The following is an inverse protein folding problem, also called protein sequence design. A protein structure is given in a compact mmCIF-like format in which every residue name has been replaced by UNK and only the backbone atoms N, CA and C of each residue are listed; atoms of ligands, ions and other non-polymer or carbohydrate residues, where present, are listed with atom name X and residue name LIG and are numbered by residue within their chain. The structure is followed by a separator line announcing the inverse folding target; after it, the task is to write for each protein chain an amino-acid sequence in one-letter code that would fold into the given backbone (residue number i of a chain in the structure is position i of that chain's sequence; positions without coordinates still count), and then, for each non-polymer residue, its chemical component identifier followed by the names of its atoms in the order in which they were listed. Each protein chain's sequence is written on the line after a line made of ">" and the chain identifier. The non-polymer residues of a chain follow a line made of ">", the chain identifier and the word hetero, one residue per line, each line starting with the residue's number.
data_IF_446316151098
#
_entry.id   IF_446316151098
#
_cell.length_a   1.000
_cell.length_b   1.000
_cell.length_c   1.000
_cell.angle_alpha   90.00
_cell.angle_beta   90.00
_cell.angle_gamma   90.00
#
_symmetry.space_group_name_H-M   'P 1'
#
loop_
_entity.id
_entity.type
_entity.pdbx_description
1 polymer ?
#
# COMPACT_ATOMS: atom_id res chain seq x y z
N UNK A 1 -9.07 -1.91 -10.88
CA UNK A 1 -7.78 -1.90 -12.68
C UNK A 1 -7.49 -0.92 -12.46
N UNK A 2 -7.81 0.10 -13.61
CA UNK A 2 -7.10 1.46 -13.93
C UNK A 2 -6.65 2.02 -12.75
N UNK A 3 -7.68 2.79 -11.71
CA UNK A 3 -7.85 3.91 -11.17
C UNK A 3 -6.15 4.03 -9.95
N UNK A 4 -6.18 2.11 -9.58
CA UNK A 4 -5.22 2.12 -8.70
C UNK A 4 -3.61 2.54 -9.26
N UNK A 5 -3.45 1.38 -10.44
CA UNK A 5 -1.94 2.00 -11.34
C UNK A 5 -1.75 3.00 -11.44
N UNK A 6 -2.70 3.87 -11.39
CA UNK A 6 -2.50 5.11 -11.59
C UNK A 6 -1.97 6.30 -10.67
N UNK A 7 -2.70 5.65 -9.22
CA UNK A 7 -1.88 6.75 -8.04
C UNK A 7 -0.77 6.03 -7.90
N UNK A 8 -0.50 4.79 -7.75
CA UNK A 8 0.96 4.56 -7.65
C UNK A 8 1.95 5.32 -8.67
N UNK A 9 1.57 5.70 -9.59
CA UNK A 9 1.99 5.92 -10.83
C UNK A 9 2.49 7.50 -10.84
N UNK A 10 1.25 8.21 -9.78
CA UNK A 10 1.04 9.51 -9.65
C UNK A 10 2.13 9.76 -8.49
N UNK A 11 2.17 8.65 -7.91
CA UNK A 11 3.11 8.77 -6.45
C UNK A 11 4.43 8.88 -6.32
N UNK A 12 5.48 8.83 -7.47
CA UNK A 12 6.72 9.22 -7.54
C UNK A 12 7.02 10.08 -8.09
N UNK A 13 5.94 10.74 -9.03
CA UNK A 13 6.09 12.19 -9.17
C UNK A 13 5.78 13.57 -8.39
N UNK A 14 4.62 13.19 -7.55
CA UNK A 14 4.13 14.10 -7.03
C UNK A 14 4.77 14.31 -5.73
N UNK A 15 6.12 13.91 -5.15
CA UNK A 15 6.77 14.25 -4.30
C UNK A 15 7.62 15.21 -4.92
N UNK A 16 8.23 15.40 -5.90
CA UNK A 16 8.86 16.56 -6.87
C UNK A 16 8.38 18.20 -6.38
N UNK A 17 6.67 17.80 -6.58
CA UNK A 17 6.38 19.36 -6.91
C UNK A 17 6.22 19.94 -4.97
N UNK A 18 6.48 19.47 -4.08
CA UNK A 18 6.22 20.13 -2.94
C UNK A 18 7.48 20.71 -2.54
N UNK A 19 8.63 20.57 -2.87
CA UNK A 19 10.17 20.93 -3.06
C UNK A 19 10.41 22.49 -3.59
N UNK A 20 9.38 22.65 -4.72
CA UNK A 20 9.62 23.33 -5.66
C UNK A 20 8.59 25.35 -5.11
N UNK A 21 8.76 25.51 -3.86
CA UNK A 21 8.19 26.85 -3.55
C UNK A 21 9.51 27.35 -2.47
N UNK A 22 10.60 28.07 -2.80
CA UNK A 22 11.13 29.03 -2.04
C UNK A 22 10.98 30.35 -2.58
N UNK A 23 10.46 31.29 -1.66
CA UNK A 23 10.61 32.74 -1.91
C UNK A 23 11.81 33.66 -2.57
N UNK A 24 11.95 34.11 -3.72
CA UNK A 24 12.92 34.44 -4.27
C UNK A 24 13.38 35.83 -3.96
N UNK A 25 14.23 36.30 -3.11
CA UNK A 25 14.70 37.40 -2.44
C UNK A 25 16.48 37.86 -2.93
N UNK A 26 15.74 39.16 -3.52
CA UNK A 26 16.71 39.87 -4.30
C UNK A 26 17.66 40.50 -3.35
N UNK A 27 18.89 40.68 -3.12
CA UNK A 27 20.06 41.34 -3.35
C UNK A 27 21.21 40.92 -3.49
N UNK A 28 22.14 41.46 -4.36
CA UNK A 28 22.93 42.99 -4.22
C UNK A 28 24.51 41.93 -4.05
N UNK A 29 25.27 41.82 -5.33
CA UNK A 29 26.72 42.68 -5.18
C UNK A 29 27.52 41.81 -4.31
N UNK A 30 29.09 41.63 -4.60
CA UNK A 30 29.80 41.71 -5.58
C UNK A 30 31.16 40.82 -4.91
N UNK A 31 31.77 41.15 -6.48
CA UNK A 31 34.14 41.20 -6.39
C UNK A 31 33.81 39.46 -5.82
N UNK A 32 34.66 39.16 -6.46
CA UNK A 32 36.64 38.57 -6.93
C UNK A 32 37.70 38.63 -6.04
N UNK A 33 37.92 37.47 -5.13
CA UNK A 33 39.60 37.14 -5.77
C UNK A 33 40.06 35.83 -5.39
N UNK A 34 40.95 35.64 -6.95
CA UNK A 34 41.71 34.62 -7.38
C UNK A 34 43.05 34.07 -5.67
N UNK A 35 43.76 32.76 -6.49
CA UNK A 35 44.79 32.12 -5.41
C UNK A 35 44.86 31.30 -4.57
N UNK A 36 45.34 30.21 -4.40
CA UNK A 36 46.70 29.14 -4.29
C UNK A 36 47.15 29.30 -3.24
N UNK A 37 47.56 28.27 -2.86
CA UNK A 37 48.97 28.10 -2.79
C UNK A 37 48.87 26.78 -1.79
N UNK A 38 49.59 25.89 -1.96
CA UNK A 38 49.86 24.42 -1.76
C UNK A 38 51.59 24.41 -0.40
N UNK A 39 51.67 23.75 0.26
CA UNK A 39 52.50 22.48 0.74
C UNK A 39 53.77 23.27 1.71
N UNK A 40 54.00 22.63 2.97
CA UNK A 40 55.23 21.85 3.67
C UNK A 40 55.01 21.28 4.35
N UNK A 41 56.43 20.23 3.91
CA UNK A 41 56.18 18.84 4.52
C UNK A 41 56.97 18.63 6.26
N UNK A 42 56.60 17.92 7.23
CA UNK A 42 58.19 16.70 7.69
C UNK A 42 57.82 16.22 8.82
N UNK A 43 57.47 14.97 8.90
CA UNK A 43 58.20 13.80 9.55
C UNK A 43 57.53 12.87 9.44
N UNK A 44 58.76 11.19 9.88
CA UNK A 44 58.83 10.15 9.43
C UNK A 44 58.50 9.23 10.75
N UNK A 45 57.35 8.11 10.72
CA UNK A 45 57.82 7.18 11.48
C UNK A 45 56.38 6.31 11.28
N UNK A 46 56.33 4.80 11.38
CA UNK A 46 56.92 3.85 10.80
C UNK A 46 55.94 2.83 10.46
N UNK A 47 56.50 1.53 9.40
CA UNK A 47 55.86 0.79 8.56
C UNK A 47 55.38 -0.53 9.80
N UNK A 48 54.03 -1.29 9.61
CA UNK A 48 54.35 -2.02 8.39
C UNK A 48 52.16 -2.30 7.93
N UNK A 49 51.91 -3.26 7.41
CA UNK A 49 52.04 -3.50 5.48
C UNK A 49 50.61 -3.39 5.70
N UNK A 50 50.58 -3.12 4.11
CA UNK A 50 49.21 -3.27 2.69
C UNK A 50 48.19 -4.72 3.20
N UNK A 51 46.92 -3.87 3.10
CA UNK A 51 45.85 -4.51 2.76
C UNK A 51 44.97 -3.40 2.29
N UNK A 52 45.11 -3.71 1.70
CA UNK A 52 43.98 -2.72 0.45
C UNK A 52 42.41 -3.28 0.09
N UNK A 53 41.71 -3.79 0.84
CA UNK A 53 40.34 -4.28 0.63
C UNK A 53 39.37 -3.12 0.31
N UNK A 54 39.32 -2.73 -1.01
CA UNK A 54 38.34 -1.91 -1.16
C UNK A 54 36.74 -3.38 -1.61
N UNK A 55 36.58 -2.96 -0.08
CA UNK A 55 34.92 -3.65 -0.15
C UNK A 55 34.04 -2.77 -0.54
N UNK A 56 34.01 -3.15 -1.95
CA UNK A 56 32.84 -2.79 -2.81
C UNK A 56 31.44 -2.94 -1.93
N UNK A 57 30.62 -2.31 -2.12
CA UNK A 57 29.64 -2.71 -1.36
C UNK A 57 28.65 -3.67 -1.19
N UNK A 58 28.24 -4.38 -0.70
CA UNK A 58 28.02 -5.46 -0.44
C UNK A 58 26.05 -5.47 -1.16
N UNK A 59 25.39 -5.60 -1.97
CA UNK A 59 24.11 -5.42 -2.09
C UNK A 59 22.94 -5.66 -1.12
N UNK A 60 23.02 -4.73 -0.31
CA UNK A 60 21.67 -5.41 0.75
C UNK A 60 20.57 -5.65 0.68
N UNK A 61 20.50 -6.48 0.80
CA UNK A 61 18.81 -7.21 0.68
C UNK A 61 17.90 -6.69 1.08
N UNK A 62 16.77 -5.64 0.21
CA UNK A 62 15.62 -4.68 0.47
C UNK A 62 15.15 -5.89 1.28
N UNK A 63 14.35 -5.76 2.66
CA UNK A 63 13.29 -6.17 2.97
C UNK A 63 11.94 -6.27 1.94
N UNK A 64 11.18 -7.38 1.87
CA UNK A 64 10.03 -6.96 1.15
C UNK A 64 8.86 -7.18 1.54
N UNK A 65 7.77 -6.22 0.93
CA UNK A 65 6.99 -6.08 1.41
C UNK A 65 5.33 -6.17 -0.16
N UNK A 66 4.93 -7.04 0.57
CA UNK A 66 3.59 -7.41 -0.38
C UNK A 66 1.87 -6.51 -0.03
N UNK A 67 1.28 -6.78 -1.19
CA UNK A 67 0.09 -6.44 -0.82
C UNK A 67 -1.20 -6.52 -1.64
N UNK A 68 -2.18 -7.18 -1.70
CA UNK A 68 -3.02 -7.65 -2.65
C UNK A 68 -4.06 -6.23 -2.49
N UNK A 69 -4.58 -5.74 -3.73
CA UNK A 69 -5.98 -4.83 -3.32
C UNK A 69 -6.91 -5.29 -4.37
N UNK A 70 -8.09 -5.47 -3.56
CA UNK A 70 -9.34 -5.69 -4.46
C UNK A 70 -9.51 -4.29 -6.05
N UNK A 71 -10.12 -4.88 -6.76
CA UNK A 71 -10.49 -3.81 -8.15
C UNK A 71 -11.88 -3.57 -7.72
N UNK A 72 -12.76 -4.19 -6.75
CA UNK A 72 -13.92 -3.72 -7.01
C UNK A 72 -14.22 -2.10 -6.46
N UNK A 73 -15.35 -1.70 -6.90
CA UNK A 73 -15.92 -0.57 -6.74
C UNK A 73 -15.03 0.68 -7.22
N UNK A 74 -15.22 1.64 -7.22
CA UNK A 74 -14.76 2.86 -7.42
C UNK A 74 -13.74 3.53 -6.00
N UNK A 75 -12.75 3.64 -6.37
CA UNK A 75 -11.55 4.08 -5.51
C UNK A 75 -12.27 5.27 -4.74
N UNK A 76 -12.55 5.03 -3.19
CA UNK A 76 -12.62 6.75 -2.29
C UNK A 76 -11.42 7.50 -1.89
N UNK A 77 -11.51 8.24 -1.04
CA UNK A 77 -10.73 9.10 -0.22
C UNK A 77 -10.16 8.06 0.57
N UNK A 78 -10.86 7.56 1.51
CA UNK A 78 -10.05 6.70 2.95
C UNK A 78 -8.96 5.33 2.06
N UNK A 79 -9.69 4.77 1.06
CA UNK A 79 -8.59 4.13 0.47
C UNK A 79 -7.17 4.91 0.24
N UNK A 80 -7.13 5.97 -0.56
CA UNK A 80 -6.29 6.79 -0.29
C UNK A 80 -5.42 7.34 0.51
N UNK A 81 -5.90 7.78 1.42
CA UNK A 81 -5.45 8.50 2.39
C UNK A 81 -5.14 7.08 3.63
N UNK A 82 -5.53 6.28 3.70
CA UNK A 82 -5.56 5.30 4.57
C UNK A 82 -4.13 4.34 4.24
N UNK A 83 -4.46 4.09 2.81
CA UNK A 83 -3.13 2.88 2.75
C UNK A 83 -2.41 2.98 1.58
N UNK A 84 -2.66 4.04 0.39
CA UNK A 84 -2.10 4.41 -0.98
C UNK A 84 -1.00 5.42 -1.43
N UNK A 85 -1.30 6.55 -0.34
CA UNK A 85 -0.33 7.49 0.31
C UNK A 85 1.06 6.84 0.78
N UNK A 86 0.52 5.79 1.83
CA UNK A 86 1.39 4.93 2.90
C UNK A 86 2.57 4.28 1.75
N UNK A 87 1.84 3.16 0.54
CA UNK A 87 2.47 2.34 -0.48
C UNK A 87 4.00 3.30 -0.61
N UNK A 88 3.61 4.65 -1.27
CA UNK A 88 4.11 5.47 -1.86
C UNK A 88 5.67 5.31 -1.06
N UNK A 89 6.32 5.74 0.40
CA UNK A 89 7.06 6.18 0.59
C UNK A 89 7.94 4.29 1.55
N UNK A 90 7.43 3.27 1.09
CA UNK A 90 7.66 1.92 1.39
C UNK A 90 8.77 1.49 0.03
N UNK A 91 8.16 2.18 -1.11
CA UNK A 91 9.12 1.65 -2.35
C UNK A 91 10.66 2.56 -2.44
N UNK A 92 10.52 3.82 -1.16
CA UNK A 92 12.17 3.87 -1.46
C UNK A 92 12.90 2.96 -0.35
N UNK A 93 12.01 2.57 0.66
CA UNK A 93 13.21 1.28 1.85
C UNK A 93 12.86 -0.03 1.74
N UNK A 94 11.80 -0.05 0.55
CA UNK A 94 11.55 -1.89 0.60
C UNK A 94 11.45 -2.64 -0.63
N UNK A 95 11.64 -3.92 -0.62
CA UNK A 95 11.48 -4.79 -2.33
C UNK A 95 9.89 -4.50 -2.64
N UNK A 96 8.85 -4.00 -3.55
CA UNK A 96 7.52 -4.58 -2.89
C UNK A 96 6.95 -5.02 -3.51
N UNK A 97 6.34 -5.85 -3.89
CA UNK A 97 5.17 -6.02 -4.67
C UNK A 97 3.52 -5.48 -4.24
N UNK A 98 3.30 -4.72 -4.98
CA UNK A 98 1.62 -4.76 -5.03
C UNK A 98 1.36 -5.27 -5.87
N UNK A 99 0.02 -5.91 -5.78
CA UNK A 99 -1.08 -6.66 -6.85
C UNK A 99 -2.41 -6.36 -6.91
N UNK A 100 -2.79 -6.50 -7.74
CA UNK A 100 -4.15 -6.13 -8.14
C UNK A 100 -5.03 -7.89 -8.48
N UNK A 101 -5.59 -8.15 -6.86
CA UNK A 101 -6.46 -8.73 -6.81
C UNK A 101 -7.82 -9.12 -8.03
N UNK A 102 -8.00 -8.38 -8.87
CA UNK A 102 -7.70 -8.61 -9.98
C UNK A 102 -7.48 -6.90 -11.46
N UNK A 103 -6.44 -7.55 -11.99
CA UNK A 103 -5.94 -6.48 -12.84
C UNK A 103 -5.31 -5.41 -12.45
N UNK A 104 -3.75 -4.99 -13.00
CA UNK A 104 -3.21 -3.96 -13.06
C UNK A 104 -2.83 -1.86 -12.23
N UNK A 105 -1.89 -2.27 -12.08
CA UNK A 105 -0.45 -1.93 -12.45
C UNK A 105 0.80 -1.30 -11.30
N UNK A 106 2.11 -1.69 -11.37
CA UNK A 106 3.22 -0.71 -10.80
C UNK A 106 4.00 -1.84 -10.13
N UNK A 107 4.62 -2.89 -10.24
CA UNK A 107 5.28 -4.29 -9.92
C UNK A 107 4.64 -4.95 -9.19
N UNK A 108 2.97 -4.20 -9.50
CA UNK A 108 1.56 -5.01 -9.87
C UNK A 108 1.80 -5.59 -11.36
N UNK A 109 1.72 -6.63 -11.25
CA UNK A 109 1.43 -7.75 -12.34
C UNK A 109 0.41 -8.08 -11.77
N UNK A 110 -0.53 -9.09 -12.71
CA UNK A 110 -1.82 -9.54 -12.47
C UNK A 110 -1.99 -10.71 -12.03
N UNK A 111 -2.71 -11.23 -10.68
CA UNK A 111 -2.27 -12.24 -10.09
C UNK A 111 -2.89 -13.34 -11.25
N UNK A 112 -4.14 -13.15 -12.57
CA UNK A 112 -4.23 -14.13 -13.43
C UNK A 112 -3.23 -14.33 -14.25
N UNK A 113 -2.22 -13.33 -13.94
CA UNK A 113 -0.98 -13.17 -15.25
C UNK A 113 -0.56 -14.02 -14.88
N UNK A 114 0.19 -14.85 -13.28
CA UNK A 114 1.14 -15.18 -12.81
C UNK A 114 0.72 -16.62 -12.36
N UNK A 115 0.74 -17.77 -13.31
CA UNK A 115 -0.02 -18.98 -12.57
C UNK A 115 0.56 -19.50 -11.31
N UNK A 116 1.39 -19.27 -11.10
CA UNK A 116 2.31 -19.76 -10.01
C UNK A 116 0.80 -19.35 -8.79
N UNK A 117 0.36 -18.56 -8.26
CA UNK A 117 -1.09 -18.26 -7.23
C UNK A 117 -1.81 -19.60 -7.20
N UNK A 118 -2.16 -20.04 -8.84
CA UNK A 118 -3.55 -20.72 -8.64
C UNK A 118 -2.68 -22.43 -7.84
N UNK A 119 -1.95 -22.34 -8.80
CA UNK A 119 -0.46 -23.51 -8.52
C UNK A 119 -0.50 -23.50 -7.31
N UNK A 120 0.09 -22.66 -6.24
CA UNK A 120 0.79 -22.48 -4.77
C UNK A 120 -1.05 -22.73 -4.20
N UNK A 121 -1.78 -22.36 -4.56
CA UNK A 121 -3.08 -22.30 -3.86
C UNK A 121 -3.55 -23.71 -3.52
N UNK A 122 -3.37 -24.57 -4.72
CA UNK A 122 -4.07 -25.68 -4.88
C UNK A 122 -2.90 -26.36 -4.03
N UNK A 123 -1.67 -26.68 -3.57
CA UNK A 123 -0.72 -27.30 -2.91
C UNK A 123 -1.03 -26.87 -1.66
N UNK A 124 -0.91 -25.63 -1.36
CA UNK A 124 -1.56 -25.04 0.29
C UNK A 124 -2.93 -25.30 0.57
N UNK A 125 -3.89 -25.85 -0.25
CA UNK A 125 -5.15 -26.37 0.14
C UNK A 125 -4.94 -27.91 0.46
N UNK A 126 -4.31 -28.43 -0.04
CA UNK A 126 -3.84 -30.25 0.62
C UNK A 126 -3.09 -29.69 2.10
N UNK A 127 -2.53 -28.94 2.64
CA UNK A 127 -1.70 -28.69 3.88
C UNK A 127 -3.09 -28.05 4.55
N UNK A 128 -4.41 -27.21 4.23
CA UNK A 128 -5.27 -26.31 5.14
C UNK A 128 -6.23 -27.00 5.39
N UNK A 129 -6.56 -27.68 7.03
CA UNK A 129 -7.68 -27.91 7.51
C UNK A 129 -9.19 -27.22 7.54
N UNK A 130 -9.82 -27.86 6.58
CA UNK A 130 -11.10 -27.38 6.30
C UNK A 130 -11.73 -26.62 7.75
N UNK A 131 -11.44 -27.11 8.96
CA UNK A 131 -12.04 -26.32 10.01
C UNK A 131 -11.54 -24.99 10.67
N UNK A 132 -10.26 -24.86 9.72
CA UNK A 132 -9.56 -23.26 10.07
C UNK A 132 -10.23 -22.60 9.56
N UNK A 133 -10.65 -22.99 7.51
CA UNK A 133 -11.67 -22.19 6.73
C UNK A 133 -12.74 -21.64 7.47
N UNK A 134 -13.58 -22.84 8.00
CA UNK A 134 -15.46 -22.53 8.36
C UNK A 134 -15.27 -22.09 9.79
N UNK A 135 -13.84 -21.44 10.30
CA UNK A 135 -14.04 -20.07 11.62
C UNK A 135 -13.69 -19.10 11.51
N UNK A 136 -13.33 -19.04 9.81
CA UNK A 136 -13.09 -17.62 9.40
C UNK A 136 -14.18 -16.51 9.88
N UNK A 137 -14.12 -15.47 10.07
CA UNK A 137 -15.50 -14.25 10.14
C UNK A 137 -15.72 -13.68 9.10
N UNK A 138 -15.05 -13.52 8.30
CA UNK A 138 -15.18 -12.97 6.93
C UNK A 138 -16.25 -13.98 6.49
N UNK A 139 -15.97 -15.40 6.35
CA UNK A 139 -16.73 -16.07 5.37
C UNK A 139 -18.02 -16.48 6.18
N UNK A 140 -18.08 -16.57 7.20
CA UNK A 140 -19.71 -16.41 8.10
C UNK A 140 -20.57 -15.34 8.14
N UNK A 141 -19.75 -14.43 7.89
CA UNK A 141 -20.53 -13.23 7.46
C UNK A 141 -21.16 -12.73 6.35
N UNK A 142 -20.17 -13.31 5.18
CA UNK A 142 -20.00 -13.06 3.87
C UNK A 142 -21.47 -14.25 3.13
N UNK A 143 -21.22 -15.18 4.20
CA UNK A 143 -21.98 -16.68 3.41
C UNK A 143 -23.51 -15.73 4.24
N UNK A 144 -23.52 -15.47 4.83
CA UNK A 144 -25.06 -15.40 5.51
C UNK A 144 -25.99 -14.08 5.01
N UNK A 145 -24.94 -13.16 4.09
CA UNK A 145 -25.66 -12.46 3.18
C UNK A 145 -26.08 -12.64 2.10
N UNK A 146 -25.43 -13.90 1.34
CA UNK A 146 -25.59 -14.71 0.27
C UNK A 146 -26.98 -15.59 0.41
N UNK A 147 -26.76 -16.24 1.80
CA UNK A 147 -27.70 -17.31 1.89
C UNK A 147 -26.63 -18.65 1.86
N UNK A 148 -27.05 -19.29 2.67
CA UNK A 148 -25.78 -20.37 2.71
C UNK A 148 -25.53 -21.63 1.42
N UNK A 149 -26.94 -21.88 1.06
CA UNK A 149 -27.09 -22.37 -0.04
C UNK A 149 -26.44 -22.37 -1.25
N UNK A 150 -25.88 -20.70 -1.39
CA UNK A 150 -25.67 -19.92 -2.97
C UNK A 150 -24.10 -19.38 -2.37
N UNK A 151 -23.71 -20.22 -1.66
CA UNK A 151 -21.96 -19.60 -1.28
C UNK A 151 -21.30 -20.57 -2.05
N UNK A 152 -20.46 -19.64 -3.08
CA UNK A 152 -19.32 -20.43 -3.79
C UNK A 152 -18.30 -20.76 -2.98
N UNK A 153 -17.78 -21.62 -3.03
CA UNK A 153 -16.47 -22.28 -2.64
C UNK A 153 -15.10 -21.39 -2.58
N UNK A 154 -15.13 -20.71 -3.30
CA UNK A 154 -14.19 -19.69 -3.84
C UNK A 154 -14.32 -18.92 -2.52
N UNK A 155 -15.09 -18.13 -1.88
CA UNK A 155 -15.57 -17.67 -0.72
C UNK A 155 -14.91 -18.50 0.63
N UNK A 156 -15.29 -19.70 0.44
CA UNK A 156 -14.66 -20.34 1.10
C UNK A 156 -12.90 -20.83 1.37
N UNK A 157 -12.64 -20.68 0.41
CA UNK A 157 -10.52 -20.57 -0.49
C UNK A 157 -9.74 -19.65 -0.66
N UNK A 158 -10.62 -18.22 -0.55
CA UNK A 158 -9.90 -17.55 -0.68
C UNK A 158 -8.89 -16.95 0.25
N UNK A 159 -9.31 -17.44 1.45
CA UNK A 159 -7.90 -17.08 2.47
C UNK A 159 -6.83 -18.24 1.96
N UNK A 160 -6.57 -19.05 1.52
CA UNK A 160 -5.67 -19.81 1.00
C UNK A 160 -5.31 -19.39 0.04
N UNK A 161 -5.96 -18.45 -1.22
CA UNK A 161 -5.22 -17.93 -2.16
C UNK A 161 -4.72 -16.61 -1.79
N UNK A 162 -4.97 -16.04 -0.72
CA UNK A 162 -4.16 -14.83 -0.26
C UNK A 162 -2.99 -15.69 0.38
N UNK A 163 -2.92 -16.55 1.27
CA UNK A 163 -1.80 -17.12 1.60
C UNK A 163 -0.66 -17.27 0.58
N UNK A 164 -1.26 -17.93 -0.75
CA UNK A 164 -0.22 -18.15 -2.12
C UNK A 164 0.18 -17.04 -2.40
N UNK A 165 -0.59 -15.92 -2.47
CA UNK A 165 -0.04 -14.44 -2.74
C UNK A 165 0.77 -14.29 -2.21
N UNK A 166 0.72 -14.27 -0.70
CA UNK A 166 1.76 -13.36 -0.22
C UNK A 166 3.28 -15.08 0.37
N UNK A 167 2.82 -15.66 0.05
CA UNK A 167 3.97 -16.83 0.72
C UNK A 167 5.00 -16.89 -1.13
N UNK A 168 4.41 -17.11 -2.04
CA UNK A 168 5.17 -16.85 -3.53
C UNK A 168 6.20 -15.87 -3.22
N UNK A 169 6.43 -14.81 -2.74
CA UNK A 169 7.56 -13.48 -2.92
C UNK A 169 8.28 -13.39 -1.88
N UNK A 170 8.19 -14.48 -0.84
CA UNK A 170 9.02 -14.96 0.36
C UNK A 170 8.99 -13.59 1.20
N UNK A 171 7.77 -13.11 1.29
CA UNK A 171 7.48 -11.89 2.39
C UNK A 171 8.23 -11.41 3.95
N UNK A 172 8.79 -10.58 4.10
CA UNK A 172 8.91 -10.24 5.10
C UNK A 172 7.67 -9.94 6.01
N UNK A 173 6.98 -8.68 5.16
CA UNK A 173 6.18 -7.96 5.61
C UNK A 173 4.41 -7.91 5.01
N UNK A 174 3.86 -7.57 5.41
CA UNK A 174 2.14 -7.39 4.64
C UNK A 174 1.40 -6.19 5.46
N UNK A 175 1.00 -5.23 4.60
CA UNK A 175 -0.09 -4.52 5.07
C UNK A 175 -1.36 -4.29 5.16
N UNK A 176 -1.75 -4.89 6.21
CA UNK A 176 -3.50 -5.17 6.39
C UNK A 176 -3.76 -4.49 7.63
N UNK A 177 -5.08 -4.19 6.92
CA UNK A 177 -6.32 -2.92 7.64
C UNK A 177 -6.52 -4.51 8.84
N UNK A 178 -7.53 -4.10 10.19
CA UNK A 178 -7.70 -4.64 11.43
C UNK A 178 -8.61 -5.49 10.95
N UNK A 179 -9.62 -5.45 9.98
CA UNK A 179 -10.11 -6.75 9.07
C UNK A 179 -9.68 -7.62 8.38
N UNK A 180 -8.39 -7.57 7.88
CA UNK A 180 -7.53 -8.99 7.29
C UNK A 180 -6.80 -9.44 8.37
N UNK A 181 -6.47 -8.80 9.53
CA UNK A 181 -5.60 -9.56 10.31
C UNK A 181 -5.71 -11.19 10.56
N UNK A 182 -7.06 -11.63 10.65
CA UNK A 182 -7.39 -13.17 10.70
C UNK A 182 -6.57 -13.94 9.48
N UNK A 183 -6.68 -13.48 8.42
CA UNK A 183 -5.97 -13.68 6.95
C UNK A 183 -4.23 -13.91 6.92
N UNK A 184 -4.04 -12.48 7.55
CA UNK A 184 -2.77 -12.85 7.59
C UNK A 184 -1.64 -14.37 8.85
N UNK A 185 -2.90 -14.29 9.89
CA UNK A 185 -2.37 -15.11 10.87
C UNK A 185 -2.88 -16.68 10.29
N UNK A 186 -3.72 -17.01 9.17
CA UNK A 186 -3.64 -18.03 8.82
C UNK A 186 -2.41 -18.34 7.80
N UNK A 187 -2.01 -17.07 6.97
CA UNK A 187 -1.12 -17.51 6.39
C UNK A 187 0.24 -17.23 6.74
N UNK A 188 0.46 -17.03 8.00
CA UNK A 188 1.35 -17.81 9.08
C UNK A 188 1.61 -18.46 9.44
N UNK A 189 0.65 -19.61 9.98
CA UNK A 189 0.06 -20.85 10.76
C UNK A 189 0.37 -21.89 9.25
N UNK A 190 -0.05 -21.47 8.03
CA UNK A 190 0.05 -22.43 6.66
C UNK A 190 1.36 -22.63 6.38
N UNK A 191 2.43 -21.35 6.68
CA UNK A 191 3.97 -21.14 6.54
C UNK A 191 4.62 -22.36 6.85
N UNK A 192 4.17 -22.09 8.30
CA UNK A 192 4.79 -22.74 9.44
C UNK A 192 4.40 -24.20 9.30
N UNK A 193 2.96 -24.79 8.96
CA UNK A 193 2.64 -25.99 8.75
C UNK A 193 3.65 -26.65 7.69
N UNK A 194 3.81 -25.67 6.50
CA UNK A 194 4.25 -26.64 5.25
C UNK A 194 5.80 -26.46 5.67
N UNK A 195 6.72 -25.66 6.58
CA UNK A 195 8.05 -25.51 6.78
C UNK A 195 8.64 -26.72 7.73
N UNK A 196 7.22 -26.79 8.56
CA UNK A 196 7.25 -28.37 9.35
C UNK A 196 7.26 -29.72 9.09
N UNK A 197 6.43 -29.78 7.95
CA UNK A 197 6.05 -30.96 7.25
C UNK A 197 6.85 -31.12 6.28
N UNK A 198 7.74 -30.17 5.39
CA UNK A 198 8.29 -30.56 4.35
C UNK A 198 9.95 -30.07 4.25
N UNK A 199 10.05 -28.66 5.31
CA UNK A 199 11.12 -28.02 5.49
C UNK A 199 12.35 -28.88 5.94
N UNK A 200 12.95 -28.36 6.71
CA UNK A 200 14.31 -28.50 8.00
C UNK A 200 15.36 -29.64 7.32
N UNK A 201 15.52 -30.64 7.76
CA UNK A 201 17.27 -31.29 7.33
C UNK A 201 16.87 -31.98 6.02
N UNK A 202 15.44 -32.36 5.53
CA UNK A 202 14.99 -33.29 4.62
C UNK A 202 15.31 -32.35 2.81
N UNK A 203 14.30 -30.91 3.32
CA UNK A 203 14.57 -29.45 2.56
C UNK A 203 16.09 -29.00 2.22
N UNK A 204 17.19 -29.55 3.02
CA UNK A 204 18.40 -28.93 3.22
C UNK A 204 19.29 -30.01 2.57
N UNK A 205 18.85 -31.49 2.51
CA UNK A 205 19.34 -32.17 1.68
C UNK A 205 19.33 -32.47 0.42
N UNK A 206 17.82 -31.71 -0.64
CA UNK A 206 17.47 -31.44 -1.45
C UNK A 206 17.94 -30.37 -2.18
N UNK A 207 18.87 -29.97 -1.50
CA UNK A 207 19.34 -28.30 -2.26
C UNK A 207 18.54 -27.27 -1.67
N UNK A 208 18.03 -26.85 -0.99
CA UNK A 208 17.06 -26.20 0.07
C UNK A 208 18.23 -25.09 0.34
N UNK A 209 17.93 -23.65 0.29
CA UNK A 209 18.76 -22.74 1.15
C UNK A 209 17.71 -22.90 2.19
N UNK A 210 18.24 -22.72 3.67
CA UNK A 210 17.60 -22.45 4.71
C UNK A 210 16.92 -23.60 5.61
N UNK A 211 16.38 -23.55 6.38
CA UNK A 211 15.93 -24.65 7.06
C UNK A 211 14.27 -24.17 6.72
N UNK A 212 13.87 -23.79 6.38
CA UNK A 212 12.39 -23.69 5.90
C UNK A 212 11.87 -22.92 4.22
N UNK A 213 10.70 -23.75 3.66
CA UNK A 213 10.88 -23.17 2.28
C UNK A 213 9.89 -21.96 2.38
N UNK A 214 9.46 -21.07 3.23
CA UNK A 214 8.58 -20.25 3.44
C UNK A 214 8.99 -19.24 4.61
N UNK A 215 9.37 -17.80 4.19
CA UNK A 215 9.56 -16.85 5.29
C UNK A 215 7.96 -17.17 6.01
N UNK A 216 8.57 -16.53 7.21
CA UNK A 216 6.81 -16.27 7.98
C UNK A 216 6.75 -14.74 8.23
N UNK A 217 5.54 -14.44 7.45
CA UNK A 217 4.77 -13.03 7.20
C UNK A 217 4.50 -12.01 8.32
N UNK A 218 5.38 -10.87 8.41
CA UNK A 218 5.22 -10.42 9.58
C UNK A 218 3.69 -8.76 9.31
N UNK A 219 2.59 -8.73 10.15
CA UNK A 219 1.84 -7.74 9.96
C UNK A 219 2.94 -6.13 9.63
N UNK A 220 2.82 -5.32 8.44
CA UNK A 220 2.90 -3.69 8.54
C UNK A 220 2.15 -2.95 8.89
N UNK A 221 2.40 -2.64 10.45
CA UNK A 221 0.73 -1.48 10.53
C UNK A 221 1.77 -0.16 10.32
N UNK A 222 1.07 0.28 9.27
CA UNK A 222 1.67 1.94 8.93
C UNK A 222 1.60 3.09 10.06
N UNK A 223 2.60 3.72 9.93
CA UNK A 223 1.79 4.95 11.24
C UNK A 223 0.81 5.27 11.09
N UNK A 224 -0.28 5.91 11.89
CA UNK A 224 -1.19 5.55 11.63
C UNK A 224 -1.94 6.13 10.60
N UNK A 225 -2.32 5.03 9.72
CA UNK A 225 -2.67 6.06 8.44
C UNK A 225 -4.19 6.76 8.74
N UNK A 226 -4.27 7.48 8.22
CA UNK A 226 -5.56 8.28 7.99
C UNK A 226 -6.96 7.52 8.12
N UNK A 227 -7.77 7.36 9.25
CA UNK A 227 -8.89 7.01 9.09
C UNK A 227 -10.34 7.51 8.91
N UNK A 228 -9.92 7.55 7.35
CA UNK A 228 -11.34 8.36 6.71
C UNK A 228 -12.61 8.00 6.91
N UNK A 229 -13.65 8.89 7.74
CA UNK A 229 -15.02 8.45 7.99
C UNK A 229 -15.99 8.11 6.97
N UNK A 230 -16.89 8.25 6.94
CA UNK A 230 -18.16 8.53 6.11
C UNK A 230 -18.88 10.00 6.30
N UNK A 231 -19.11 10.48 5.21
CA UNK A 231 -19.58 11.84 4.94
C UNK A 231 -20.86 11.78 5.27
N UNK A 232 -21.68 10.58 5.64
CA UNK A 232 -22.93 10.44 6.34
C UNK A 232 -23.21 10.31 8.01
N UNK A 233 -22.09 10.01 8.51
CA UNK A 233 -21.99 9.19 9.73
C UNK A 233 -20.17 8.99 10.14
N UNK A 234 -19.93 10.19 11.26
CA UNK A 234 -18.92 9.91 11.54
C UNK A 234 -18.06 8.57 12.00
N UNK A 235 -19.37 7.91 12.51
CA UNK A 235 -18.66 6.81 13.05
C UNK A 235 -18.47 5.60 12.61
N UNK A 236 -19.00 5.64 11.48
CA UNK A 236 -18.67 4.25 9.90
C UNK A 236 -17.55 4.50 9.10
N UNK A 237 -16.84 4.05 8.93
CA UNK A 237 -15.57 4.04 8.36
C UNK A 237 -16.25 4.08 6.47
N UNK A 238 -15.38 4.79 6.12
CA UNK A 238 -15.92 5.12 4.53
C UNK A 238 -15.80 3.94 3.83
N UNK A 239 -16.38 3.59 2.83
CA UNK A 239 -16.38 2.10 2.21
C UNK A 239 -16.99 2.39 0.91
N UNK A 240 -16.35 1.55 0.13
CA UNK A 240 -16.96 1.49 -1.28
C UNK A 240 -18.54 0.66 -1.46
N UNK A 241 -18.34 -0.34 -0.50
CA UNK A 241 -19.86 -1.34 -0.57
C UNK A 241 -21.24 -0.43 0.60
N UNK A 242 -20.85 0.91 0.54
CA UNK A 242 -22.16 1.75 1.12
C UNK A 242 -23.43 2.12 0.46
N UNK A 243 -24.42 1.90 0.65
CA UNK A 243 -25.66 1.96 -0.16
C UNK A 243 -25.31 3.50 -0.48
N UNK A 244 -25.43 4.52 -0.16
CA UNK A 244 -25.20 5.85 -0.20
C UNK A 244 -23.83 6.76 -0.90
N UNK A 245 -23.77 7.09 -2.13
CA UNK A 245 -22.60 7.01 -2.61
C UNK A 245 -22.06 8.88 -2.56
N UNK A 246 -23.36 9.64 -1.08
CA UNK A 246 -22.72 10.59 -0.86
C UNK A 246 -22.35 10.19 0.16
N UNK A 247 -21.57 9.25 1.09
CA UNK A 247 -20.73 8.76 2.17
C UNK A 247 -19.35 8.71 2.04
N UNK A 248 -19.29 9.52 0.32
CA UNK A 248 -17.87 8.89 0.22
C UNK A 248 -17.31 10.34 -1.06
N UNK A 249 -16.22 10.63 -0.69
CA UNK A 249 -15.59 11.09 -2.65
C UNK A 249 -14.95 10.19 -2.88
N UNK A 250 -15.05 9.56 -4.27
CA UNK A 250 -14.51 9.13 -4.93
C UNK A 250 -13.14 9.89 -5.79
N UNK A 251 -12.09 9.76 -6.17
CA UNK A 251 -10.75 10.04 -6.20
C UNK A 251 -10.84 10.58 -7.89
N UNK A 252 -11.81 9.70 -8.51
CA UNK A 252 -12.32 10.78 -9.94
C UNK A 252 -14.17 11.12 -10.05
N UNK A 253 -14.38 11.70 -8.48
CA UNK A 253 -15.39 12.42 -8.78
C UNK A 253 -15.12 13.96 -9.23
N UNK A 254 -16.04 14.18 -10.05
CA UNK A 254 -15.86 15.82 -10.86
C UNK A 254 -15.95 16.72 -9.64
N UNK A 255 -15.22 18.34 -10.05
CA UNK A 255 -15.07 19.18 -9.15
C UNK A 255 -16.79 19.56 -8.38
N UNK A 256 -17.62 19.82 -9.47
CA UNK A 256 -19.13 19.91 -8.83
C UNK A 256 -19.55 18.62 -7.67
N UNK A 257 -19.16 17.27 -7.95
CA UNK A 257 -19.80 16.69 -7.33
C UNK A 257 -18.99 16.43 -5.99
N UNK A 258 -17.64 16.40 -5.63
CA UNK A 258 -17.07 16.83 -4.41
C UNK A 258 -17.46 18.01 -3.63
N UNK A 259 -17.74 19.00 -4.84
CA UNK A 259 -18.29 19.96 -3.60
C UNK A 259 -19.57 20.21 -3.42
N UNK A 260 -20.37 19.65 -4.09
CA UNK A 260 -22.01 18.92 -3.49
C UNK A 260 -21.89 18.01 -2.65
N UNK A 261 -21.26 17.10 -2.55
CA UNK A 261 -20.90 16.19 -1.65
C UNK A 261 -20.70 16.96 -0.05
N UNK A 262 -19.82 17.54 -0.11
CA UNK A 262 -18.95 18.38 0.85
C UNK A 262 -20.09 18.89 1.84
N UNK A 263 -20.87 19.85 0.31
CA UNK A 263 -21.58 20.62 1.37
C UNK A 263 -22.90 19.98 1.67
N UNK A 264 -23.28 18.85 1.12
CA UNK A 264 -24.32 17.99 2.01
C UNK A 264 -23.60 16.76 3.40
N UNK A 265 -22.59 16.81 3.63
CA UNK A 265 -22.07 15.97 4.55
C UNK A 265 -22.30 16.45 5.79
N UNK A 266 -22.63 15.10 6.46
CA UNK A 266 -23.06 15.51 8.04
C UNK A 266 -22.39 16.10 8.63
N UNK A 267 -22.99 16.99 9.67
CA UNK A 267 -22.12 18.16 10.47
C UNK A 267 -22.86 18.43 11.51
N UNK A 268 -22.71 18.65 13.21
CA UNK A 268 -23.11 19.50 13.88
C UNK A 268 -23.15 20.59 14.46
N UNK A 269 -23.80 20.95 15.07
CA UNK A 269 -24.41 22.23 15.44
C UNK A 269 -23.65 22.99 16.65
N UNK A 270 -22.73 22.48 16.94
CA UNK A 270 -22.05 23.46 18.15
C UNK A 270 -21.01 24.46 17.42
N UNK A 271 -20.59 25.29 18.24
CA UNK A 271 -19.68 26.62 17.70
C UNK A 271 -18.63 26.21 17.57
N UNK A 272 -17.82 27.09 16.87
CA UNK A 272 -16.29 26.93 16.65
C UNK A 272 -15.67 25.30 16.45
N UNK A 273 -14.64 24.69 15.76
CA UNK A 273 -14.64 23.77 15.05
C UNK A 273 -13.07 23.04 15.87
N UNK A 274 -13.22 21.76 16.30
CA UNK A 274 -12.19 21.28 17.16
C UNK A 274 -11.90 20.07 17.13
N UNK A 275 -10.62 19.61 17.33
CA UNK A 275 -10.04 18.18 17.03
C UNK A 275 -10.45 16.90 18.33
N UNK A 276 -10.63 15.96 18.45
CA UNK A 276 -10.17 15.00 19.28
C UNK A 276 -11.70 14.85 20.42
N UNK A 277 -12.74 16.23 20.17
CA UNK A 277 -13.83 15.72 21.16
C UNK A 277 -14.58 14.53 20.57
N UNK A 278 -14.89 13.63 21.04
CA UNK A 278 -15.75 11.83 20.76
C UNK A 278 -17.04 12.59 20.78
N UNK A 279 -18.11 13.27 21.17
CA UNK A 279 -18.76 14.08 20.86
C UNK A 279 -19.16 14.90 19.30
N UNK A 280 -18.27 15.29 18.42
CA UNK A 280 -18.26 15.68 17.61
C UNK A 280 -17.34 14.72 16.40
N UNK A 281 -18.06 13.44 15.78
CA UNK A 281 -17.14 12.83 15.43
C UNK A 281 -17.05 13.02 13.70
N UNK A 282 -17.95 13.86 13.06
CA UNK A 282 -17.89 14.69 12.12
C UNK A 282 -16.87 15.68 11.88
N UNK A 283 -16.88 16.83 12.78
CA UNK A 283 -15.88 17.54 12.91
C UNK A 283 -14.45 16.73 13.34
N UNK A 284 -14.04 16.13 14.04
CA UNK A 284 -12.74 15.53 13.62
C UNK A 284 -12.55 14.60 12.79
N UNK A 285 -13.20 14.00 11.58
CA UNK A 285 -13.35 13.27 10.52
C UNK A 285 -13.19 14.27 9.42
N UNK A 286 -13.57 16.00 9.45
CA UNK A 286 -13.73 16.72 8.40
C UNK A 286 -12.23 17.41 7.99
N UNK A 287 -12.05 17.83 9.96
CA UNK A 287 -11.04 18.54 9.98
C UNK A 287 -9.43 17.67 9.75
N UNK A 288 -9.75 16.81 9.91
CA UNK A 288 -8.86 15.77 9.85
C UNK A 288 -8.65 15.41 8.55
N UNK A 289 -9.62 15.44 7.24
CA UNK A 289 -9.48 15.55 6.02
C UNK A 289 -8.64 16.34 5.42
N UNK A 290 -9.07 17.66 5.80
CA UNK A 290 -9.10 19.05 5.86
C UNK A 290 -7.04 18.86 5.92
N UNK A 291 -6.66 18.72 7.00
CA UNK A 291 -5.22 18.34 7.27
C UNK A 291 -4.28 17.35 6.19
N UNK A 292 -4.90 16.81 6.20
CA UNK A 292 -4.20 15.56 5.20
C UNK A 292 -4.38 16.13 3.80
N UNK A 293 -5.05 16.88 3.13
CA UNK A 293 -5.16 16.92 1.70
C UNK A 293 -4.22 18.53 1.65
N UNK A 294 -4.44 19.45 2.77
CA UNK A 294 -3.60 20.73 2.84
C UNK A 294 -2.18 20.31 2.63
N UNK A 295 -1.83 19.40 3.75
CA UNK A 295 -0.23 18.89 4.05
C UNK A 295 -0.29 19.61 5.43
N UNK A 296 -1.40 20.82 5.96
CA UNK A 296 -0.96 21.90 7.12
C UNK A 296 -0.43 20.50 8.37
N UNK A 297 0.06 21.24 9.83
CA UNK A 297 0.26 20.55 10.58
C UNK A 297 -1.44 21.08 11.19
N UNK A 298 -1.02 20.18 12.77
CA UNK A 298 -2.95 20.30 13.87
C UNK A 298 -3.21 21.27 14.19
N UNK A 299 -1.85 22.24 13.90
CA UNK A 299 -1.72 23.70 14.88
C UNK A 299 -2.26 24.42 13.91
N UNK A 300 -1.82 24.21 12.69
CA UNK A 300 -2.14 25.28 11.62
C UNK A 300 -3.76 25.55 11.47
N UNK A 301 -4.18 24.21 11.68
CA UNK A 301 -5.51 23.83 10.84
C UNK A 301 -6.50 23.78 11.97
N UNK A 302 -5.88 24.22 13.44
CA UNK A 302 -6.52 24.70 14.75
C UNK A 302 -6.43 26.02 14.65
N UNK A 303 -5.42 27.26 14.62
CA UNK A 303 -5.47 28.16 14.19
C UNK A 303 -6.41 28.90 13.33
N UNK A 304 -6.02 28.40 12.22
CA UNK A 304 -7.13 28.66 10.72
C UNK A 304 -8.85 28.69 10.94
N UNK A 305 -9.20 27.16 11.59
CA UNK A 305 -10.36 26.95 11.27
C UNK A 305 -11.39 27.01 12.72
N UNK A 306 -10.22 27.05 13.90
CA UNK A 306 -11.21 27.35 15.46
C UNK A 306 -12.25 28.18 15.06
N UNK A 307 -12.62 29.16 14.81
CA UNK A 307 -13.48 30.42 15.24
C UNK A 307 -14.29 30.33 13.62
N UNK A 308 -14.49 29.52 12.55
CA UNK A 308 -15.07 29.30 11.38
C UNK A 308 -16.33 28.32 11.59
N UNK A 309 -17.54 28.80 10.94
CA UNK A 309 -18.74 27.50 11.09
C UNK A 309 -18.52 26.72 9.55
N UNK A 310 -19.53 26.15 9.86
CA UNK A 310 -19.81 25.02 8.85
C UNK A 310 -20.26 26.05 7.52
N UNK A 311 -20.59 26.91 7.23
CA UNK A 311 -20.59 27.67 5.92
C UNK A 311 -19.85 28.27 5.48
N UNK A 312 -18.79 28.60 6.44
CA UNK A 312 -17.55 29.06 5.84
C UNK A 312 -16.41 27.64 5.76
N UNK A 313 -16.34 26.90 6.39
CA UNK A 313 -15.43 25.59 6.72
C UNK A 313 -15.68 24.63 5.42
N UNK A 314 -16.68 24.20 5.11
CA UNK A 314 -17.91 23.56 3.94
C UNK A 314 -16.69 23.89 2.75
N UNK A 315 -16.72 25.06 1.96
CA UNK A 315 -16.12 25.20 0.43
C UNK A 315 -14.91 24.93 0.95
N UNK A 316 -13.95 26.08 1.77
CA UNK A 316 -12.79 25.74 2.33
C UNK A 316 -12.23 24.15 1.74
N UNK A 317 -13.15 23.69 2.84
CA UNK A 317 -12.51 21.60 2.42
C UNK A 317 -12.78 21.57 1.25
N UNK A 318 -13.60 21.57 0.28
CA UNK A 318 -14.44 21.43 -0.93
C UNK A 318 -13.10 21.60 -1.61
N UNK A 319 -12.79 22.95 -1.82
CA UNK A 319 -11.72 23.72 -2.36
C UNK A 319 -10.19 22.73 -2.56
N UNK A 320 -9.70 22.82 -1.05
CA UNK A 320 -8.92 21.88 -1.12
C UNK A 320 -8.59 20.43 -0.82
N UNK A 321 -9.64 19.77 -1.76
CA UNK A 321 -9.89 18.40 -1.75
C UNK A 321 -9.88 18.61 -3.46
N UNK A 322 -10.55 19.45 -3.86
CA UNK A 322 -10.94 19.84 -5.63
C UNK A 322 -9.21 19.76 -5.61
N UNK A 323 -8.39 20.90 -5.06
CA UNK A 323 -7.02 20.93 -5.68
C UNK A 323 -6.26 20.13 -5.31
N UNK A 324 -6.42 18.93 -4.44
CA UNK A 324 -5.47 18.10 -3.93
C UNK A 324 -5.84 16.78 -5.14
N UNK A 325 -6.94 16.65 -5.43
CA UNK A 325 -7.01 15.47 -6.58
C UNK A 325 -6.97 15.90 -8.00
N UNK A 326 -6.60 17.38 -8.25
CA UNK A 326 -7.23 17.70 -9.49
C UNK A 326 -5.78 17.08 -10.48
N UNK A 327 -4.18 17.17 -9.81
CA UNK A 327 -3.29 17.12 -10.83
C UNK A 327 -3.53 15.32 -10.65
N UNK A 328 -3.83 14.36 -9.64
CA UNK A 328 -4.20 13.22 -9.76
C UNK A 328 -5.64 12.48 -10.74
N UNK A 329 -6.49 13.38 -10.71
CA UNK A 329 -7.06 13.17 -12.15
C UNK A 329 -6.86 13.67 -13.36
N UNK A 330 -5.73 14.81 -13.17
CA UNK A 330 -4.69 14.87 -14.53
C UNK A 330 -3.92 13.68 -15.22
N UNK A 331 -3.60 13.37 -14.62
CA UNK A 331 -2.23 11.91 -14.56
C UNK A 331 -2.73 11.01 -14.90
N UNK A 332 -4.78 11.06 -14.26
CA UNK A 332 -5.03 10.06 -15.09
C UNK A 332 -6.29 9.73 -16.83
N UNK A 333 -6.21 10.96 -16.72
CA UNK A 333 -6.12 11.26 -18.42
C UNK A 333 -5.34 11.07 -19.23
N UNK A 334 -4.11 11.37 -18.61
CA UNK A 334 -2.66 11.54 -19.12
C UNK A 334 -2.56 9.62 -19.67
N UNK A 335 -2.55 8.87 -18.65
CA UNK A 335 -2.23 7.86 -18.64
C UNK A 335 -3.12 6.56 -19.35
N UNK A 336 -4.23 7.54 -19.33
CA UNK A 336 -5.42 6.54 -19.86
C UNK A 336 -5.51 7.16 -21.69
N UNK A 337 -4.53 8.04 -22.02
CA UNK A 337 -4.57 8.48 -23.37
C UNK A 337 -3.73 7.47 -24.05
N UNK A 338 -2.90 7.16 -23.55
CA UNK A 338 -1.93 6.05 -24.24
C UNK A 338 -2.43 4.74 -23.76
N UNK A 339 -3.43 3.75 -24.72
CA UNK A 339 -3.41 3.00 -24.29
C UNK A 339 -2.76 1.47 -23.91
N UNK A 340 -1.46 1.91 -24.75
CA UNK A 340 -0.17 0.75 -24.92
C UNK A 340 0.57 1.10 -23.70
N UNK A 341 0.59 1.91 -22.98
CA UNK A 341 1.37 2.21 -21.71
C UNK A 341 1.09 1.39 -20.13
N UNK A 342 -0.15 1.25 -20.27
CA UNK A 342 -0.88 0.42 -19.54
C UNK A 342 -0.54 -1.24 -19.82
N UNK A 343 -0.17 -1.63 -20.41
CA UNK A 343 -0.14 -2.94 -21.17
C UNK A 343 1.42 -3.17 -21.06
N UNK A 344 2.29 -2.23 -21.18
CA UNK A 344 3.63 -2.45 -21.09
C UNK A 344 4.21 -2.65 -19.48
N UNK A 345 3.78 -1.98 -18.47
CA UNK A 345 4.26 -1.74 -17.11
C UNK A 345 3.60 -2.93 -16.91
N UNK A 346 2.79 -3.78 -16.93
CA UNK A 346 2.08 -5.07 -17.06
C UNK A 346 2.20 -5.97 -17.41
N UNK A 347 3.18 -6.53 -18.85
CA UNK A 347 3.53 -7.20 -19.02
C UNK A 347 4.94 -7.51 -17.99
N UNK A 348 5.52 -6.34 -17.89
CA UNK A 348 6.87 -5.54 -17.24
C UNK A 348 6.73 -6.25 -15.79
N UNK A 349 5.52 -5.97 -14.97
CA UNK A 349 5.10 -6.31 -13.68
C UNK A 349 4.81 -7.85 -13.80
N UNK A 350 4.04 -8.52 -14.41
CA UNK A 350 4.01 -9.81 -14.82
C UNK A 350 5.56 -11.03 -14.92
N UNK A 351 6.42 -10.54 -15.53
CA UNK A 351 7.50 -10.96 -16.23
C UNK A 351 8.42 -11.15 -14.74
N UNK A 352 8.46 -10.36 -14.42
CA UNK A 352 9.59 -9.87 -12.64
C UNK A 352 8.72 -11.13 -11.72
N UNK A 353 7.43 -10.47 -11.30
CA UNK A 353 6.24 -11.25 -10.55
C UNK A 353 6.66 -12.71 -11.19
N UNK A 354 6.65 -13.45 -11.95
CA UNK A 354 6.73 -14.75 -12.18
C UNK A 354 7.82 -15.35 -12.04
N UNK A 355 9.21 -14.36 -12.59
CA UNK A 355 10.73 -14.83 -11.80
C UNK A 355 10.69 -15.58 -10.84
N UNK A 356 10.27 -14.51 -9.50
CA UNK A 356 10.32 -14.63 -8.39
C UNK A 356 8.73 -16.33 -7.92
N UNK A 357 7.84 -16.05 -8.18
CA UNK A 357 6.90 -16.87 -7.88
C UNK A 357 7.58 -18.40 -8.74
N UNK A 358 7.35 -18.73 -9.48
CA UNK A 358 8.04 -19.81 -9.98
C UNK A 358 9.34 -20.52 -9.22
N UNK A 359 10.64 -19.39 -8.65
CA UNK A 359 11.65 -19.86 -7.72
C UNK A 359 10.80 -20.12 -6.66
N UNK A 360 9.45 -20.42 -5.87
CA UNK A 360 9.05 -20.34 -4.62
C UNK A 360 8.53 -21.47 -5.14
N UNK A 361 7.49 -21.53 -6.16
CA UNK A 361 6.57 -22.60 -6.34
C UNK A 361 7.91 -24.31 -7.00
N UNK A 362 8.61 -23.84 -7.85
CA UNK A 362 9.24 -25.08 -8.02
C UNK A 362 10.29 -25.43 -6.46
N UNK A 363 10.31 -24.44 -5.51
CA UNK A 363 10.89 -25.40 -4.34
C UNK A 363 10.00 -26.03 -3.27
N UNK A 364 8.58 -25.42 -3.05
CA UNK A 364 7.09 -26.22 -2.97
C UNK A 364 7.04 -27.57 -3.96
N UNK A 365 7.09 -27.29 -4.78
CA UNK A 365 7.02 -28.47 -5.98
C UNK A 365 8.09 -29.84 -5.45
N UNK A 366 9.20 -29.44 -5.27
CA UNK A 366 10.61 -30.46 -4.96
C UNK A 366 10.03 -30.58 -3.52
N UNK A 367 10.05 -29.90 -2.69
CA UNK A 367 9.81 -30.65 -1.22
C UNK A 367 8.93 -31.21 -0.51
N UNK A 368 7.76 -31.06 -1.57
CA UNK A 368 6.18 -31.90 -1.82
C UNK A 368 7.18 -33.39 -2.24
N UNK A 369 7.78 -33.19 -3.20
CA UNK A 369 8.26 -34.78 -4.04
C UNK A 369 7.58 -34.96 -5.07
N UNK A 370 6.98 -33.74 -5.69
CA UNK A 370 6.58 -33.91 -7.45
C UNK A 370 7.39 -34.07 -8.25
N UNK A 371 7.57 -34.21 -9.52
CA UNK A 371 8.40 -34.56 -10.49
C UNK A 371 8.49 -33.16 -11.10
N UNK A 372 9.75 -32.65 -11.55
CA UNK A 372 9.60 -31.74 -12.16
C UNK A 372 9.68 -31.71 -13.64
N UNK A 373 8.36 -30.74 -14.54
CA UNK A 373 8.57 -30.88 -15.85
C UNK A 373 9.44 -30.39 -17.16
#
# INVERSE_FOLDING_TARGET
>A
MIQFLFLQICAERVQSFSSSYSPISASILNRNHQSSFRCFCSAVAVSQPSGSETSSPVPTVKKRVVSGVQPTGALHLGNYLGAIRNWISLQDNYDTFFFIVDLHAASVFVQSHVRAHVELMWLLSSATPIGWLNRMIQFKEKSRKVGDENVGVALLTYPVLMAADILLYQSDFVPVGDDQKQHLELTRQLAERVNNLYGGRKWKKMGGRGGSIFKIPEPLIPPAGARVMSLTDGLSKMSKSAPSDQSRINLLDPKDVIANKIKRCKTDSFEGLEFDNPDRPECNNLLSIYQLVSGKTREEVVQECQSMNWGAFKPLLADALIDHLQPIQDRYAEIMSDPGYLDRILADGAARATDIAEATLNNVYQAMGFLRR
#
